data_IF_350289245798
#
_entry.id   IF_350289245798
#
_cell.length_a   1.000
_cell.length_b   1.000
_cell.length_c   1.000
_cell.angle_alpha   90.00
_cell.angle_beta   90.00
_cell.angle_gamma   90.00
#
_symmetry.space_group_name_H-M   'P 1'
#
loop_
_entity.id
_entity.type
_entity.pdbx_description
1 polymer ?
#
# COMPACT_ATOMS: atom_id res chain seq x y z
N UNK A 1 5.43 10.61 -12.69
CA UNK A 1 4.51 10.49 -11.60
C UNK A 1 5.49 10.77 -10.53
N UNK A 2 4.79 11.54 -9.56
CA UNK A 2 5.50 11.84 -8.21
C UNK A 2 4.92 10.67 -7.20
N UNK A 3 5.24 10.28 -6.13
CA UNK A 3 4.75 9.39 -4.99
C UNK A 3 3.02 9.67 -4.90
N UNK A 4 2.97 11.20 -4.99
CA UNK A 4 1.27 11.20 -4.24
C UNK A 4 0.48 11.13 -5.95
N UNK A 5 1.23 11.16 -6.90
CA UNK A 5 0.69 11.08 -8.51
C UNK A 5 0.15 9.40 -8.43
N UNK A 6 1.35 8.56 -7.91
CA UNK A 6 0.63 7.07 -7.83
C UNK A 6 -0.16 6.70 -6.71
N UNK A 7 -0.02 7.35 -5.94
CA UNK A 7 -1.18 6.96 -4.41
C UNK A 7 -2.86 7.32 -5.15
N UNK A 8 -2.45 8.60 -5.53
CA UNK A 8 -3.79 9.08 -6.55
C UNK A 8 -4.49 7.98 -7.45
N UNK A 9 -3.57 7.48 -8.49
CA UNK A 9 -4.06 7.38 -9.92
C UNK A 9 -4.52 5.84 -8.71
N UNK A 10 -3.94 4.82 -7.44
CA UNK A 10 -4.64 3.64 -7.49
C UNK A 10 -5.36 3.45 -6.31
N UNK A 11 -6.05 5.14 -5.67
CA UNK A 11 -7.20 5.67 -5.22
C UNK A 11 -8.21 5.44 -5.54
N UNK A 12 -8.01 6.20 -6.89
CA UNK A 12 -8.95 6.76 -8.39
C UNK A 12 -9.61 5.40 -8.62
N UNK A 13 -8.76 4.61 -9.00
CA UNK A 13 -8.90 3.23 -9.33
C UNK A 13 -10.04 2.03 -8.25
N UNK A 14 -9.69 2.49 -7.23
CA UNK A 14 -10.96 1.99 -5.87
C UNK A 14 -10.12 0.50 -5.62
N UNK A 15 -8.80 0.57 -6.22
CA UNK A 15 -8.23 -1.18 -5.86
C UNK A 15 -7.94 -1.24 -4.44
N UNK A 16 -8.58 -2.48 -4.16
CA UNK A 16 -8.96 -3.15 -2.53
C UNK A 16 -7.79 -4.14 -2.62
N UNK A 17 -7.16 -4.30 -1.48
CA UNK A 17 -6.09 -5.77 -1.00
C UNK A 17 -6.93 -6.94 -1.84
N UNK A 18 -6.18 -7.81 -2.39
CA UNK A 18 -6.47 -8.78 -2.54
C UNK A 18 -5.95 -10.26 -1.89
N UNK A 19 -5.11 -9.97 -0.77
CA UNK A 19 -4.48 -11.32 0.25
C UNK A 19 -5.56 -11.30 1.49
N UNK A 20 -7.17 -11.63 1.15
CA UNK A 20 -8.41 -11.72 2.25
C UNK A 20 -9.09 -10.71 2.74
N UNK A 21 -7.97 -9.46 3.57
CA UNK A 21 -8.49 -8.12 4.50
C UNK A 21 -9.16 -7.21 3.79
N UNK A 22 -9.16 -6.70 2.49
CA UNK A 22 -10.14 -6.32 1.41
C UNK A 22 -9.81 -4.69 1.40
N UNK A 23 -8.58 -4.29 2.44
CA UNK A 23 -8.35 -2.71 2.61
C UNK A 23 -8.04 -1.87 1.62
N UNK A 24 -8.75 -0.70 1.20
CA UNK A 24 -8.73 0.34 0.47
C UNK A 24 -7.09 0.21 0.50
N UNK A 25 -5.98 -0.05 -0.96
CA UNK A 25 -4.80 -0.04 -1.14
C UNK A 25 -3.97 1.45 -1.38
N UNK A 26 -4.99 2.06 -2.01
CA UNK A 26 -4.46 3.69 -1.53
C UNK A 26 -4.63 4.36 -0.45
N UNK A 27 -5.47 4.20 0.09
CA UNK A 27 -5.39 4.23 1.65
C UNK A 27 -4.24 3.92 2.53
N UNK A 28 -4.02 2.66 2.61
CA UNK A 28 -2.99 1.93 3.23
C UNK A 28 -1.86 2.65 2.73
N UNK A 29 -1.32 3.24 1.55
CA UNK A 29 -0.06 3.52 0.81
C UNK A 29 0.39 5.24 1.67
N UNK A 30 -1.42 5.45 1.89
CA UNK A 30 -0.75 7.08 2.54
C UNK A 30 -0.32 7.45 3.72
N UNK A 31 -0.80 5.98 4.67
CA UNK A 31 -0.34 5.83 6.00
C UNK A 31 0.88 6.05 6.32
N UNK A 32 1.84 6.30 5.12
CA UNK A 32 3.48 5.69 4.97
C UNK A 32 3.90 7.36 5.12
N UNK A 33 4.50 7.76 6.12
CA UNK A 33 5.07 9.24 6.34
C UNK A 33 5.76 9.34 5.32
N UNK A 34 5.41 11.19 4.65
CA UNK A 34 6.10 11.54 3.57
C UNK A 34 7.25 12.31 4.19
N UNK A 35 7.06 12.83 5.58
CA UNK A 35 8.30 14.13 5.89
C UNK A 35 8.46 13.54 7.10
N UNK A 36 9.71 14.63 7.68
CA UNK A 36 9.70 14.60 9.00
C UNK A 36 10.81 13.69 9.18
N UNK A 37 10.92 13.60 10.39
CA UNK A 37 12.05 12.60 11.15
C UNK A 37 11.63 10.99 11.28
N UNK A 38 10.08 10.87 11.11
CA UNK A 38 9.51 9.82 10.42
C UNK A 38 9.78 9.16 9.04
N UNK A 39 9.90 10.39 8.58
CA UNK A 39 9.93 10.07 6.85
C UNK A 39 11.50 9.91 6.58
N UNK A 40 12.17 10.14 7.50
CA UNK A 40 13.95 9.85 7.47
C UNK A 40 14.33 8.87 7.14
N UNK A 41 13.50 7.47 7.81
CA UNK A 41 13.71 6.20 7.79
C UNK A 41 13.83 5.39 6.19
N UNK A 42 14.61 4.44 6.36
CA UNK A 42 13.84 3.89 4.71
C UNK A 42 12.94 3.12 5.03
N UNK A 43 12.00 3.46 3.89
CA UNK A 43 10.92 2.88 3.50
C UNK A 43 11.05 1.21 2.94
N UNK A 44 10.26 0.15 3.30
CA UNK A 44 9.92 -0.89 3.26
C UNK A 44 9.02 -0.86 1.96
N UNK A 45 8.51 -1.72 0.90
CA UNK A 45 7.96 -2.53 0.30
C UNK A 45 8.01 -4.35 0.60
N UNK A 46 7.13 -4.82 1.39
CA UNK A 46 7.22 -5.96 1.72
C UNK A 46 5.71 -6.80 0.74
N UNK A 47 5.90 -7.48 -0.26
CA UNK A 47 4.90 -7.62 -1.09
C UNK A 47 4.70 -9.27 -0.51
N UNK A 48 3.49 -9.36 0.23
CA UNK A 48 3.09 -11.19 0.83
C UNK A 48 3.21 -11.65 0.15
N UNK A 49 4.08 -12.78 -0.32
CA UNK A 49 3.29 -14.00 -1.37
C UNK A 49 3.44 -15.72 -0.37
N UNK A 50 3.37 -15.53 1.17
CA UNK A 50 2.97 -16.74 1.70
C UNK A 50 1.27 -16.52 1.76
N UNK A 51 0.64 -17.25 0.98
CA UNK A 51 -1.01 -17.68 0.57
C UNK A 51 -1.25 -18.72 1.33
N UNK A 52 -0.40 -19.28 2.01
CA UNK A 52 -0.57 -20.42 2.85
C UNK A 52 -2.55 -20.62 3.12
N UNK A 53 -3.52 -19.57 2.42
CA UNK A 53 -4.75 -20.15 3.00
C UNK A 53 -4.98 -21.55 2.77
N UNK A 54 -6.05 -21.72 2.86
CA UNK A 54 -6.54 -23.25 2.03
C UNK A 54 -7.57 -22.98 1.10
N UNK A 55 -6.99 -23.43 0.08
CA UNK A 55 -7.60 -22.91 -1.21
C UNK A 55 -7.83 -21.80 -2.10
N UNK A 56 -6.60 -21.17 -1.99
CA UNK A 56 -6.19 -19.89 -2.55
C UNK A 56 -5.85 -19.83 -4.11
#
# INVERSE_FOLDING_TARGET
>A
MSPEDVIRAVSDARLRGRGGAGFPTGTKWSFIPQDGPAGAKPHYLVVNADESEPGT
#
